data_IF_474420385075
#
_entry.id   IF_474420385075
#
_cell.length_a   1.000
_cell.length_b   1.000
_cell.length_c   1.000
_cell.angle_alpha   90.00
_cell.angle_beta   90.00
_cell.angle_gamma   90.00
#
_symmetry.space_group_name_H-M   'P 1'
#
loop_
_entity.id
_entity.type
_entity.pdbx_description
1 polymer ?
#
# COMPACT_ATOMS: atom_id res chain seq x y z
N UNK A 1 1.68 19.91 22.34
CA UNK A 1 -0.09 19.99 21.10
C UNK A 1 -0.51 18.41 20.84
N UNK A 2 -1.40 17.69 21.01
CA UNK A 2 -1.52 16.28 20.33
C UNK A 2 -2.36 16.86 19.16
N UNK A 3 -1.46 16.31 18.09
CA UNK A 3 -2.89 16.63 17.19
C UNK A 3 -3.25 14.98 16.64
N UNK A 4 -4.20 15.13 17.03
CA UNK A 4 -4.99 13.77 16.87
C UNK A 4 -5.28 13.20 15.21
N UNK A 5 -4.88 13.89 14.31
CA UNK A 5 -5.05 13.68 12.57
C UNK A 5 -3.82 12.94 12.65
N UNK A 6 -2.05 13.44 13.65
CA UNK A 6 -0.92 12.41 13.13
C UNK A 6 -1.37 11.17 14.00
N UNK A 7 -1.75 11.25 15.21
CA UNK A 7 -2.10 10.04 16.19
C UNK A 7 -2.85 8.67 15.12
N UNK A 8 -3.62 9.15 14.73
CA UNK A 8 -4.43 8.37 13.81
C UNK A 8 -3.76 8.39 13.06
N UNK A 9 -3.01 8.76 12.41
CA UNK A 9 -1.92 8.63 10.93
C UNK A 9 -1.18 7.37 11.12
N UNK A 10 -0.41 7.38 12.39
CA UNK A 10 0.70 6.31 13.36
C UNK A 10 -0.25 5.39 13.43
N UNK A 11 -1.40 5.04 13.83
CA UNK A 11 -2.13 4.23 14.06
C UNK A 11 -2.45 3.42 12.25
N UNK A 12 -2.66 4.38 11.43
CA UNK A 12 -3.20 3.89 10.26
C UNK A 12 -1.87 3.38 10.00
N UNK A 13 -0.66 3.63 9.87
CA UNK A 13 0.62 3.00 9.71
C UNK A 13 1.07 1.98 10.55
N UNK A 14 0.49 2.08 11.05
CA UNK A 14 1.13 0.54 12.06
C UNK A 14 0.08 -0.71 11.75
N UNK A 15 -0.89 -0.34 11.29
CA UNK A 15 -1.90 -1.20 11.12
C UNK A 15 -2.01 -1.76 9.92
N UNK A 16 -1.59 -0.73 8.36
CA UNK A 16 -0.82 -1.25 7.57
C UNK A 16 0.20 -2.05 7.35
N UNK A 17 1.33 -1.48 8.44
CA UNK A 17 2.59 -2.69 8.24
C UNK A 17 1.86 -3.90 9.02
N UNK A 18 1.56 -4.27 9.60
CA UNK A 18 0.26 -5.30 10.38
C UNK A 18 -0.63 -6.20 9.07
N UNK A 19 -0.76 -5.63 8.18
CA UNK A 19 -1.37 -5.84 6.87
C UNK A 19 -1.16 -6.31 5.50
N UNK A 20 0.91 -5.99 5.73
CA UNK A 20 1.21 -5.74 4.65
C UNK A 20 1.65 -7.05 3.84
N UNK A 21 1.91 -8.15 4.28
CA UNK A 21 1.75 -9.68 3.78
C UNK A 21 0.68 -9.81 3.05
N UNK A 22 -0.84 -9.13 2.87
CA UNK A 22 -1.80 -9.29 2.36
C UNK A 22 -2.17 -8.43 1.06
N UNK A 23 -1.28 -7.44 1.30
CA UNK A 23 -1.26 -6.53 0.47
C UNK A 23 -0.28 -7.05 -1.06
N UNK A 24 -0.47 -6.33 -2.41
CA UNK A 24 0.22 -7.25 -3.40
C UNK A 24 1.86 -6.09 -3.21
N UNK A 25 2.70 -6.39 -3.78
CA UNK A 25 3.64 -5.63 -3.67
C UNK A 25 4.04 -4.43 -4.22
N UNK A 26 3.72 -4.43 -5.15
CA UNK A 26 3.60 -3.71 -6.82
C UNK A 26 2.64 -2.70 -6.02
N UNK A 27 1.32 -2.83 -5.30
CA UNK A 27 0.65 -2.04 -4.69
C UNK A 27 1.08 -0.84 -3.76
N UNK A 28 1.86 -1.89 -2.90
CA UNK A 28 2.55 -1.17 -1.53
C UNK A 28 3.58 -0.48 -2.05
N UNK A 29 4.45 -0.79 -2.99
CA UNK A 29 5.41 0.07 -3.51
C UNK A 29 4.69 1.94 -4.34
N UNK A 30 3.85 1.24 -4.91
CA UNK A 30 3.21 2.56 -5.52
C UNK A 30 2.30 3.71 -4.59
N UNK A 31 1.49 2.78 -3.30
CA UNK A 31 1.43 4.06 -2.46
C UNK A 31 1.95 4.60 -1.46
N UNK A 32 3.04 3.72 -1.77
CA UNK A 32 4.73 4.00 -0.45
C UNK A 32 4.84 5.16 -1.17
N UNK A 33 4.86 5.03 -2.92
CA UNK A 33 6.22 6.45 -3.43
C UNK A 33 5.00 7.99 -3.36
N UNK A 34 3.78 7.32 -3.48
CA UNK A 34 2.65 8.63 -3.55
C UNK A 34 2.72 9.25 -1.73
N UNK A 35 3.05 8.48 -0.97
CA UNK A 35 3.20 8.84 0.20
C UNK A 35 4.02 9.90 0.38
N UNK A 36 5.43 10.04 0.38
CA UNK A 36 6.40 10.16 0.22
C UNK A 36 6.73 11.50 -0.55
N UNK A 37 5.91 11.29 -2.12
CA UNK A 37 5.24 12.47 -2.63
C UNK A 37 5.25 13.77 -1.84
N UNK A 38 3.69 13.54 -1.64
CA UNK A 38 2.60 13.75 -0.50
C UNK A 38 3.69 14.62 0.67
N UNK A 39 4.12 13.56 1.35
CA UNK A 39 4.72 14.73 2.89
C UNK A 39 5.65 15.26 2.08
N UNK A 40 6.83 15.08 1.51
CA UNK A 40 7.71 15.53 0.89
C UNK A 40 7.82 16.93 0.51
N UNK A 41 6.83 16.94 -0.38
CA UNK A 41 6.12 18.56 -0.48
C UNK A 41 5.35 19.11 0.42
N UNK A 42 4.68 18.80 1.24
CA UNK A 42 4.29 19.19 2.39
C UNK A 42 5.55 19.94 2.99
N UNK A 43 6.61 19.18 3.29
CA UNK A 43 7.71 19.36 4.49
C UNK A 43 8.65 20.50 3.40
N UNK A 44 8.73 20.25 2.03
CA UNK A 44 9.56 21.35 1.23
C UNK A 44 8.83 22.52 1.58
N UNK A 45 7.64 22.57 1.82
CA UNK A 45 6.94 24.29 1.56
C UNK A 45 6.78 24.74 2.79
N UNK A 46 7.22 23.99 4.34
CA UNK A 46 7.37 24.24 5.26
C UNK A 46 8.59 24.81 5.46
N UNK A 47 9.49 24.02 5.09
CA UNK A 47 11.29 24.66 5.69
C UNK A 47 11.61 26.06 4.93
N UNK A 48 11.99 26.55 5.79
CA UNK A 48 12.91 28.11 5.47
C UNK A 48 13.90 27.89 4.89
N UNK A 49 14.47 26.98 5.09
CA UNK A 49 16.19 27.17 4.17
C UNK A 49 15.96 26.04 2.47
N UNK A 50 15.97 27.36 1.99
CA UNK A 50 16.33 26.49 -0.08
C UNK A 50 17.59 25.45 -0.29
N UNK A 51 18.26 25.48 0.66
CA UNK A 51 19.21 24.01 0.07
C UNK A 51 18.82 23.05 0.79
N UNK A 52 18.28 22.91 1.97
CA UNK A 52 17.60 21.60 2.82
C UNK A 52 16.66 21.51 1.82
N UNK A 53 15.12 22.42 1.30
CA UNK A 53 14.35 21.95 0.28
C UNK A 53 14.94 21.20 -0.79
N UNK A 54 16.06 22.22 -1.77
CA UNK A 54 16.05 21.04 -2.80
C UNK A 54 16.77 19.70 -2.63
N UNK A 55 17.68 19.12 -1.40
CA UNK A 55 18.09 18.38 -0.88
C UNK A 55 17.26 17.17 -0.84
N UNK A 56 15.86 17.55 -0.63
CA UNK A 56 15.14 17.01 0.30
C UNK A 56 14.13 16.61 -0.95
N UNK A 57 13.41 17.60 -1.82
CA UNK A 57 12.69 17.17 -2.88
C UNK A 57 13.53 16.06 -3.67
N UNK A 58 14.83 16.63 -4.22
CA UNK A 58 16.09 15.52 -5.15
C UNK A 58 15.80 13.96 -4.27
N UNK A 59 16.20 13.89 -2.94
CA UNK A 59 16.02 12.87 -2.10
C UNK A 59 14.42 11.98 -2.69
N UNK A 60 13.60 13.05 -2.25
CA UNK A 60 12.64 12.32 -2.41
C UNK A 60 12.19 11.75 -4.08
N UNK A 61 12.54 12.56 -4.77
CA UNK A 61 12.12 12.16 -6.30
C UNK A 61 12.86 11.12 -6.86
N UNK A 62 14.20 11.06 -5.96
CA UNK A 62 15.27 9.97 -6.23
C UNK A 62 14.40 7.92 -6.07
N UNK A 63 14.12 8.62 -4.64
CA UNK A 63 13.39 7.14 -4.25
C UNK A 63 11.96 7.11 -4.36
N UNK A 64 11.69 7.84 -4.91
CA UNK A 64 9.91 7.57 -5.85
C UNK A 64 9.92 7.09 -7.04
N UNK A 65 11.17 7.32 -7.88
CA UNK A 65 11.72 6.85 -9.50
C UNK A 65 12.08 5.41 -9.14
N UNK A 66 12.72 5.28 -7.99
CA UNK A 66 13.17 3.74 -8.10
C UNK A 66 11.80 2.81 -7.27
N UNK A 67 10.71 3.29 -6.65
CA UNK A 67 10.13 2.66 -6.04
C UNK A 67 8.90 2.39 -7.36
N UNK A 68 8.72 3.23 -8.23
CA UNK A 68 7.85 3.36 -9.34
C UNK A 68 8.79 1.92 -10.25
N UNK A 69 9.61 1.65 -10.54
CA UNK A 69 10.85 1.15 -11.56
C UNK A 69 10.07 -0.43 -11.05
N UNK A 70 10.56 -0.37 -9.77
CA UNK A 70 10.62 -1.85 -8.84
C UNK A 70 8.86 -2.04 -9.17
N UNK A 71 8.15 -1.38 -8.89
CA UNK A 71 6.77 -1.75 -8.73
C UNK A 71 6.42 -2.09 -10.02
N UNK A 72 7.12 -1.70 -11.24
CA UNK A 72 6.70 -1.89 -12.83
C UNK A 72 7.31 -3.11 -13.19
N UNK A 73 8.42 -3.47 -12.43
CA UNK A 73 9.26 -4.78 -12.63
C UNK A 73 8.41 -5.96 -12.16
N UNK A 74 7.52 -5.78 -11.30
CA UNK A 74 7.12 -6.72 -10.94
C UNK A 74 6.25 -7.96 -11.38
N UNK A 75 6.19 -8.81 -11.47
CA UNK A 75 5.15 -9.56 -12.34
C UNK A 75 3.57 -9.46 -11.69
N UNK A 76 2.57 -9.28 -12.54
CA UNK A 76 1.37 -9.09 -12.41
C UNK A 76 0.88 -10.36 -11.54
N UNK A 77 -0.11 -9.55 -10.11
CA UNK A 77 -0.43 -10.26 -9.57
C UNK A 77 -1.09 -11.92 -9.88
N UNK A 78 -0.72 -12.77 -9.70
CA UNK A 78 -1.21 -13.94 -10.13
C UNK A 78 -2.80 -13.98 -9.65
N UNK A 79 -3.74 -14.01 -10.32
CA UNK A 79 -5.12 -14.04 -9.77
C UNK A 79 -5.44 -15.34 -9.16
N UNK A 80 -5.45 -15.29 -7.80
CA UNK A 80 -5.97 -16.24 -6.92
C UNK A 80 -6.97 -17.14 -7.26
N UNK A 81 -6.67 -18.72 -7.51
CA UNK A 81 -8.04 -19.79 -8.11
C UNK A 81 -8.93 -19.82 -7.12
N UNK A 82 -9.45 -18.84 -6.93
CA UNK A 82 -10.31 -19.56 -6.08
C UNK A 82 -10.86 -20.78 -6.28
N UNK A 83 -11.05 -21.67 -4.84
CA UNK A 83 -11.53 -23.01 -5.09
C UNK A 83 -12.68 -23.14 -5.47
N UNK A 84 -13.05 -24.28 -6.53
CA UNK A 84 -14.02 -24.78 -7.07
C UNK A 84 -15.25 -24.30 -6.10
N UNK A 85 -16.73 -24.16 -6.61
CA UNK A 85 -17.67 -23.76 -5.49
C UNK A 85 -18.14 -25.60 -4.83
N UNK A 86 -17.93 -25.26 -3.61
CA UNK A 86 -18.29 -27.36 -3.54
C UNK A 86 -19.52 -27.72 -4.14
N UNK A 87 -19.56 -28.75 -4.43
CA UNK A 87 -20.34 -29.36 -5.31
C UNK A 87 -21.77 -29.47 -4.54
N UNK A 88 -22.68 -28.89 -5.44
CA UNK A 88 -24.15 -29.10 -4.77
C UNK A 88 -24.25 -29.86 -4.06
N UNK A 89 -24.69 -30.18 -3.00
CA UNK A 89 -25.18 -31.41 -2.31
C UNK A 89 -26.46 -32.58 -2.60
N UNK A 90 -25.84 -33.87 -2.80
CA UNK A 90 -26.86 -35.04 -3.18
C UNK A 90 -28.10 -34.48 -2.37
N UNK A 91 -29.38 -34.67 -3.90
CA UNK A 91 -30.77 -34.80 -3.02
C UNK A 91 -30.79 -36.13 -2.37
N UNK A 92 -31.82 -34.90 -1.01
CA UNK A 92 -32.18 -36.39 -0.27
C UNK A 92 -33.04 -37.69 -0.79
N UNK A 93 -32.40 -38.98 -0.70
CA UNK A 93 -32.57 -40.17 -0.52
C UNK A 93 -34.17 -40.48 -0.68
N UNK A 94 -34.65 -40.37 -1.45
CA UNK A 94 -36.65 -40.97 -0.98
C UNK A 94 -36.69 -42.42 0.01
N UNK A 95 -37.05 -42.77 1.15
CA UNK A 95 -37.07 -43.65 1.72
C UNK A 95 -38.17 -44.64 0.87
N UNK A 96 -37.75 -45.32 0.75
CA UNK A 96 -38.83 -46.60 0.38
C UNK A 96 -40.19 -47.05 1.15
N UNK A 97 -41.94 -46.88 0.90
CA UNK A 97 -42.77 -47.39 1.88
C UNK A 97 -42.65 -48.67 1.65
#
# INVERSE_FOLDING_TARGET
>A
MSAPELDHLADSITALAGARNRIPLHTLLRETALNVLILSRIASNRLPDKLRKEDIETAADNLITQLRHAAWELPPPTPEISPPDPAPAPPPESSPT
#
